data_IF_858706024452
#
_entry.id   IF_858706024452
#
_cell.length_a   1.000
_cell.length_b   1.000
_cell.length_c   1.000
_cell.angle_alpha   90.00
_cell.angle_beta   90.00
_cell.angle_gamma   90.00
#
_symmetry.space_group_name_H-M   'P 1'
#
loop_
_entity.id
_entity.type
_entity.pdbx_description
1 polymer ?
#
# COMPACT_ATOMS: atom_id res chain seq x y z
N UNK A 1 15.81 24.61 -2.63
CA UNK A 1 14.40 24.36 -3.28
C UNK A 1 13.66 23.68 -2.28
N UNK A 2 12.52 23.65 -2.01
CA UNK A 2 12.20 23.22 -1.29
C UNK A 2 11.61 21.72 -1.50
N UNK A 3 12.43 20.50 -1.72
CA UNK A 3 11.32 19.58 -2.32
C UNK A 3 10.15 19.05 -1.56
N UNK A 4 8.63 19.52 -1.98
CA UNK A 4 7.96 19.92 -1.39
C UNK A 4 6.98 18.17 -2.18
N UNK A 5 7.83 16.95 -1.20
CA UNK A 5 7.22 15.36 -1.55
C UNK A 5 6.41 15.46 -0.74
N UNK A 6 5.38 14.73 -1.06
CA UNK A 6 4.00 14.29 -0.72
C UNK A 6 4.18 13.21 0.10
N UNK A 7 5.57 12.21 -0.20
CA UNK A 7 5.77 11.36 0.42
C UNK A 7 7.46 10.99 1.01
N UNK A 8 7.21 11.37 2.46
CA UNK A 8 8.53 11.54 3.18
C UNK A 8 8.92 9.59 3.40
N UNK A 9 9.86 9.44 2.68
CA UNK A 9 10.88 7.75 2.82
C UNK A 9 11.67 8.25 4.39
N UNK A 10 11.19 7.51 5.21
CA UNK A 10 12.17 7.17 6.55
C UNK A 10 12.66 6.12 7.06
N UNK A 11 12.88 5.11 6.07
CA UNK A 11 12.80 3.66 6.12
C UNK A 11 14.28 3.78 4.97
N UNK A 12 15.21 4.05 5.15
CA UNK A 12 16.02 4.43 3.80
C UNK A 12 17.07 3.02 4.39
N UNK A 13 17.27 2.52 5.40
CA UNK A 13 17.64 0.79 5.49
C UNK A 13 17.02 -0.35 4.82
N UNK A 14 15.58 0.24 4.38
CA UNK A 14 14.95 -0.72 3.79
C UNK A 14 14.74 -0.49 2.35
N UNK A 15 14.83 -1.33 1.29
CA UNK A 15 15.48 -1.20 -0.55
C UNK A 15 13.90 -1.18 -0.40
N UNK A 16 13.04 -1.75 -0.11
CA UNK A 16 11.50 -1.85 -0.83
C UNK A 16 10.81 -0.41 -0.41
N UNK A 17 11.26 -0.01 0.62
CA UNK A 17 10.22 1.15 0.90
C UNK A 17 10.42 2.66 -0.37
N UNK A 18 11.76 2.15 -0.67
CA UNK A 18 11.90 3.35 -2.10
C UNK A 18 10.81 2.96 -3.47
N UNK A 19 10.54 1.73 -3.15
CA UNK A 19 10.08 1.07 -4.33
C UNK A 19 8.26 1.44 -4.11
N UNK A 20 8.39 1.23 -2.65
CA UNK A 20 6.79 1.89 -2.19
C UNK A 20 6.79 3.37 -2.27
N UNK A 21 7.88 4.15 -2.10
CA UNK A 21 7.58 5.44 -2.32
C UNK A 21 7.19 5.78 -3.75
N UNK A 22 7.94 5.27 -4.74
CA UNK A 22 8.05 6.01 -6.26
C UNK A 22 6.50 5.67 -6.66
N UNK A 23 6.15 4.03 -5.98
CA UNK A 23 4.67 3.62 -7.03
C UNK A 23 3.65 4.85 -6.31
N UNK A 24 4.10 5.16 -5.20
CA UNK A 24 3.09 5.95 -4.14
C UNK A 24 2.97 6.98 -5.13
N UNK A 25 4.07 7.88 -5.42
CA UNK A 25 4.05 9.33 -5.94
C UNK A 25 3.64 9.11 -6.91
N UNK A 26 4.02 8.33 -8.40
CA UNK A 26 3.82 8.12 -9.35
C UNK A 26 2.08 7.35 -9.48
N UNK A 27 1.65 7.00 -8.86
CA UNK A 27 0.23 6.61 -8.96
C UNK A 27 -0.49 8.00 -8.52
N UNK A 28 -0.28 8.17 -7.63
CA UNK A 28 -0.97 9.91 -7.13
C UNK A 28 -0.77 11.02 -7.83
N UNK A 29 0.27 11.14 -8.42
CA UNK A 29 0.76 12.13 -8.95
C UNK A 29 -0.15 12.60 -10.94
N UNK A 30 -0.23 10.82 -11.35
CA UNK A 30 -0.30 10.78 -12.78
C UNK A 30 -2.03 10.82 -13.24
N UNK A 31 -3.09 10.46 -11.65
CA UNK A 31 -4.01 10.09 -11.41
C UNK A 31 -4.75 11.68 -10.54
N UNK A 32 -5.72 12.50 -11.11
CA UNK A 32 -6.29 13.57 -9.98
C UNK A 32 -7.35 12.42 -9.21
N UNK A 33 -8.15 11.13 -9.71
CA UNK A 33 -9.47 10.75 -8.52
C UNK A 33 -8.24 10.26 -7.74
N UNK A 34 -7.01 9.94 -7.50
CA UNK A 34 -6.16 9.27 -6.63
C UNK A 34 -5.24 10.35 -5.86
N UNK A 35 -5.43 11.66 -6.90
CA UNK A 35 -4.67 12.40 -5.67
C UNK A 35 -5.99 12.68 -4.69
N UNK A 36 -6.83 12.83 -5.12
CA UNK A 36 -8.43 13.02 -4.54
C UNK A 36 -8.86 11.69 -3.12
N UNK A 37 -8.32 10.92 -3.72
CA UNK A 37 -8.81 9.21 -2.52
C UNK A 37 -7.21 9.71 -1.27
N UNK A 38 -6.10 9.94 -2.29
CA UNK A 38 -4.93 10.21 -1.10
C UNK A 38 -5.05 11.59 0.06
N UNK A 39 -5.83 11.98 -0.33
CA UNK A 39 -5.96 13.32 0.07
C UNK A 39 -7.34 13.29 1.34
N UNK A 40 -7.58 12.05 1.36
CA UNK A 40 -9.33 11.68 1.93
C UNK A 40 -8.65 10.43 2.72
N UNK A 41 -7.07 10.49 2.51
CA UNK A 41 -6.90 8.81 3.65
C UNK A 41 -5.95 9.14 4.56
N UNK A 42 -6.49 8.71 5.70
CA UNK A 42 -5.93 8.87 7.14
C UNK A 42 -5.77 7.51 7.31
N UNK A 43 -4.57 6.96 7.96
CA UNK A 43 -4.55 5.91 8.98
C UNK A 43 -3.19 5.37 8.57
N UNK A 44 -2.80 3.84 9.26
CA UNK A 44 -1.72 3.60 9.59
C UNK A 44 -1.57 2.16 9.20
N UNK A 45 -0.76 1.63 7.68
CA UNK A 45 -0.77 0.55 7.29
C UNK A 45 1.00 0.03 7.39
N UNK A 46 0.71 -1.41 8.21
CA UNK A 46 2.16 -1.82 8.00
C UNK A 46 2.10 -2.81 7.42
N UNK A 47 3.27 -3.38 6.60
CA UNK A 47 3.55 -4.15 5.39
C UNK A 47 5.32 -5.13 5.98
N UNK A 48 4.49 -6.43 6.55
CA UNK A 48 5.62 -6.83 7.20
C UNK A 48 5.91 -8.56 5.84
N UNK A 49 7.14 -8.22 5.55
CA UNK A 49 8.20 -8.87 4.84
C UNK A 49 8.68 -10.29 5.21
N UNK A 50 8.23 -11.40 5.87
CA UNK A 50 8.85 -12.36 5.96
C UNK A 50 9.87 -13.09 5.58
N UNK A 51 10.55 -13.05 4.47
CA UNK A 51 11.01 -13.57 3.77
C UNK A 51 12.63 -13.02 4.74
N UNK A 52 12.32 -11.75 4.18
CA UNK A 52 13.52 -10.98 4.47
C UNK A 52 13.37 -10.08 5.89
N UNK A 53 12.83 -10.74 6.83
CA UNK A 53 12.67 -10.38 8.26
C UNK A 53 12.90 -8.61 8.21
N UNK A 54 12.14 -7.88 7.12
CA UNK A 54 11.89 -6.46 6.84
C UNK A 54 10.30 -6.09 7.03
N UNK A 55 10.02 -4.78 7.80
CA UNK A 55 8.85 -4.41 7.76
C UNK A 55 9.12 -2.82 7.59
N UNK A 56 7.95 -2.41 7.10
CA UNK A 56 7.87 -0.89 6.99
C UNK A 56 6.20 -0.15 7.36
N UNK A 57 6.23 0.85 7.70
CA UNK A 57 4.90 1.59 8.16
C UNK A 57 4.72 2.70 7.27
N UNK A 58 3.38 2.61 6.49
CA UNK A 58 2.64 4.03 5.80
C UNK A 58 1.90 4.92 6.71
N UNK A 59 2.25 5.70 7.02
CA UNK A 59 1.42 6.76 7.60
C UNK A 59 0.65 7.67 6.92
N UNK A 60 -0.43 7.35 7.11
CA UNK A 60 -0.94 8.51 5.87
C UNK A 60 -2.07 9.76 6.47
N UNK A 61 -1.68 10.79 6.25
CA UNK A 61 -2.26 12.12 7.08
C UNK A 61 -2.51 13.13 6.02
N UNK A 62 -4.04 12.77 4.99
CA UNK A 62 -4.58 13.48 4.72
C UNK A 62 -3.81 14.27 3.49
N UNK A 63 -3.08 13.48 2.20
CA UNK A 63 -2.24 14.14 0.83
C UNK A 63 -0.97 13.93 1.33
N UNK A 64 -0.61 13.35 2.37
CA UNK A 64 0.68 13.24 2.80
C UNK A 64 0.98 11.64 3.07
N UNK A 65 2.20 10.98 2.97
CA UNK A 65 2.28 9.96 3.51
C UNK A 65 4.09 9.99 4.10
N UNK A 66 4.16 9.27 5.21
CA UNK A 66 5.48 9.06 5.54
C UNK A 66 5.74 7.24 5.85
N UNK A 67 6.48 7.30 4.96
CA UNK A 67 7.38 5.71 5.32
C UNK A 67 8.57 5.44 6.21
N UNK A 68 7.98 4.54 7.67
CA UNK A 68 8.61 4.77 8.44
C UNK A 68 9.11 3.14 9.04
N UNK A 69 10.63 2.70 8.96
CA UNK A 69 11.27 1.38 9.24
C UNK A 69 10.20 0.69 10.22
N UNK A 70 10.42 -0.36 9.91
CA UNK A 70 9.36 -1.54 11.29
C UNK A 70 8.15 -1.37 11.05
N UNK A 71 7.31 -2.08 12.15
CA UNK A 71 6.34 -1.98 12.59
C UNK A 71 6.16 -0.53 13.97
N UNK A 72 5.40 0.55 13.38
CA UNK A 72 6.04 1.68 14.20
C UNK A 72 4.04 1.90 14.86
N UNK A 73 4.30 2.01 16.04
CA UNK A 73 2.60 2.62 16.85
C UNK A 73 1.24 1.29 16.55
N UNK A 74 0.44 1.92 16.55
CA UNK A 74 -0.81 0.87 16.21
C UNK A 74 -1.38 0.65 14.85
N UNK A 75 -0.50 0.34 14.42
CA UNK A 75 -1.15 -0.40 12.91
C UNK A 75 -2.64 -0.57 12.65
N UNK A 76 -3.64 0.39 11.65
CA UNK A 76 -5.21 -0.06 11.25
C UNK A 76 -5.39 -1.31 10.73
N UNK A 77 -4.55 -1.53 9.73
CA UNK A 77 -4.04 -2.40 9.02
C UNK A 77 -2.50 -2.99 8.87
N UNK A 78 -2.98 -4.65 9.05
CA UNK A 78 -0.81 -5.13 9.04
C UNK A 78 -1.07 -6.06 7.89
N UNK A 79 -0.49 -5.87 7.07
CA UNK A 79 -0.41 -6.63 5.91
C UNK A 79 0.97 -8.12 5.91
N UNK A 80 0.88 -8.81 6.15
CA UNK A 80 2.13 -9.81 6.27
C UNK A 80 2.19 -10.82 4.68
N UNK A 81 3.22 -10.84 4.37
CA UNK A 81 3.58 -11.43 2.52
C UNK A 81 4.57 -11.57 2.52
N UNK A 82 5.45 -11.89 1.26
CA UNK A 82 7.02 -12.46 1.06
C UNK A 82 7.34 -11.15 -0.12
N UNK A 83 8.65 -10.87 0.07
CA UNK A 83 8.58 -9.70 -1.23
C UNK A 83 9.01 -9.86 -2.21
N UNK A 84 8.57 -11.27 -3.04
CA UNK A 84 8.61 -11.76 -4.11
C UNK A 84 7.33 -11.37 -4.40
N UNK A 85 6.29 -11.29 -3.42
CA UNK A 85 4.42 -11.64 -4.20
C UNK A 85 4.37 -9.85 -4.37
N UNK A 86 4.81 -8.99 -3.40
CA UNK A 86 5.04 -7.54 -3.55
C UNK A 86 5.45 -7.17 -4.91
N UNK A 87 6.55 -7.32 -5.59
CA UNK A 87 7.01 -7.15 -6.84
C UNK A 87 5.61 -7.85 -7.80
N UNK A 88 4.69 -8.18 -7.53
CA UNK A 88 3.23 -8.76 -8.71
C UNK A 88 2.38 -7.56 -8.22
N UNK A 89 2.65 -6.64 -7.40
CA UNK A 89 1.83 -5.59 -7.25
C UNK A 89 1.59 -4.73 -7.99
N UNK A 90 2.53 -4.40 -8.67
CA UNK A 90 2.56 -3.38 -9.85
C UNK A 90 1.80 -4.33 -11.04
N UNK A 91 1.35 -5.06 -11.47
CA UNK A 91 0.48 -5.37 -12.29
C UNK A 91 -1.09 -5.07 -12.06
N UNK A 92 -1.63 -4.63 -10.52
CA UNK A 92 -2.66 -4.66 -10.28
C UNK A 92 -3.60 -3.82 -11.11
N UNK A 93 -4.70 -3.83 -11.73
CA UNK A 93 -5.86 -3.52 -12.40
C UNK A 93 -7.22 -3.01 -11.56
N UNK A 94 -7.48 -1.68 -11.49
CA UNK A 94 -8.59 -1.46 -10.48
C UNK A 94 -9.59 -0.73 -11.47
N UNK A 95 -10.70 -0.85 -11.16
CA UNK A 95 -12.25 -0.38 -11.87
C UNK A 95 -12.64 -0.54 -10.33
N UNK A 96 -13.94 0.99 -10.38
CA UNK A 96 -14.76 1.49 -9.37
C UNK A 96 -13.96 1.46 -7.79
N UNK A 97 -13.02 1.10 -7.60
CA UNK A 97 -12.79 2.02 -6.18
C UNK A 97 -13.30 0.51 -5.34
N UNK A 98 -12.94 -0.73 -5.81
CA UNK A 98 -12.85 -2.23 -5.11
C UNK A 98 -11.85 -2.55 -6.08
N UNK A 99 -10.88 -3.65 -5.06
CA UNK A 99 -10.15 -4.68 -6.64
C UNK A 99 -11.28 -5.20 -7.48
N UNK A 100 -11.20 -4.70 -8.92
CA UNK A 100 -12.15 -5.93 -9.77
C UNK A 100 -11.50 -7.18 -9.48
N UNK A 101 -12.34 -8.17 -8.60
CA UNK A 101 -12.73 -9.25 -8.19
C UNK A 101 -12.55 -10.56 -9.75
N UNK A 102 -13.11 -9.69 -10.58
CA UNK A 102 -13.45 -9.63 -11.77
C UNK A 102 -12.38 -10.21 -13.52
N UNK A 103 -11.39 -9.56 -13.22
CA UNK A 103 -10.17 -9.76 -13.62
C UNK A 103 -9.09 -10.89 -13.15
N UNK A 104 -7.68 -11.26 -13.92
CA UNK A 104 -7.10 -12.35 -13.83
C UNK A 104 -6.05 -11.63 -12.37
N UNK A 105 -5.47 -10.90 -12.54
CA UNK A 105 -5.12 -10.40 -11.38
C UNK A 105 -5.52 -10.21 -9.85
N UNK A 106 -7.09 -9.44 -10.24
CA UNK A 106 -7.84 -9.36 -8.94
C UNK A 106 -7.68 -10.29 -8.46
N UNK A 107 -8.02 -11.37 -9.21
CA UNK A 107 -8.59 -13.00 -9.20
C UNK A 107 -7.11 -13.34 -8.33
N UNK A 108 -5.91 -13.12 -8.92
CA UNK A 108 -4.59 -13.53 -8.26
C UNK A 108 -4.46 -13.31 -6.74
N UNK A 109 -4.77 -11.96 -6.24
CA UNK A 109 -4.55 -11.47 -5.17
C UNK A 109 -5.37 -12.18 -4.03
N UNK A 110 -6.82 -12.32 -4.38
CA UNK A 110 -7.87 -12.85 -3.71
C UNK A 110 -7.40 -14.29 -3.32
N UNK A 111 -7.02 -15.20 -4.18
CA UNK A 111 -6.72 -16.21 -4.37
C UNK A 111 -5.22 -16.10 -3.32
N UNK A 112 -4.72 -15.35 -3.01
CA UNK A 112 -3.35 -15.64 -2.51
C UNK A 112 -3.54 -14.69 -0.89
N UNK A 113 -4.83 -13.97 -0.88
CA UNK A 113 -5.67 -13.71 0.54
C UNK A 113 -6.40 -14.82 0.93
N UNK A 114 -6.95 -15.80 0.18
CA UNK A 114 -7.49 -16.88 0.67
C UNK A 114 -6.55 -17.93 1.00
N UNK A 115 -5.49 -17.89 0.09
CA UNK A 115 -4.73 -18.97 0.49
C UNK A 115 -3.72 -19.06 1.83
N UNK A 116 -3.86 -17.71 2.10
CA UNK A 116 -3.10 -17.43 3.19
C UNK A 116 -1.65 -16.63 2.85
N UNK A 117 -1.10 -16.97 1.52
CA UNK A 117 -0.01 -15.70 1.15
C UNK A 117 0.21 -14.45 1.53
N UNK A 118 -1.21 -14.03 1.29
CA UNK A 118 -1.58 -13.17 1.84
C UNK A 118 -1.95 -12.30 2.99
N UNK A 119 -1.72 -12.42 4.31
CA UNK A 119 -2.28 -12.64 5.69
C UNK A 119 -2.66 -10.75 5.68
N UNK A 120 -4.02 -10.47 5.81
CA UNK A 120 -4.10 -8.70 5.69
C UNK A 120 -5.37 -8.72 7.54
N UNK A 121 -4.66 -8.59 8.63
CA UNK A 121 -5.16 -8.01 9.83
C UNK A 121 -5.59 -6.57 9.75
N UNK A 122 -6.95 -6.82 10.85
CA UNK A 122 -7.71 -5.62 10.27
C UNK A 122 -8.39 -5.29 9.17
N UNK A 123 -8.66 -6.16 8.37
CA UNK A 123 -9.14 -5.88 7.23
C UNK A 123 -11.02 -5.77 7.52
N UNK A 124 -11.15 -6.62 8.38
CA UNK A 124 -13.37 -6.26 8.94
C UNK A 124 -13.10 -4.96 9.27
N UNK A 125 -12.28 -4.49 10.33
CA UNK A 125 -12.08 -3.65 10.79
C UNK A 125 -12.13 -2.10 10.79
N UNK A 126 -11.46 -2.23 8.91
CA UNK A 126 -10.97 -0.99 8.28
C UNK A 126 -11.06 -1.20 6.79
N UNK A 127 -12.15 -1.25 6.18
CA UNK A 127 -12.56 -2.06 5.56
C UNK A 127 -12.24 -0.42 3.83
N UNK A 128 -12.38 0.40 4.45
CA UNK A 128 -12.30 2.19 3.99
C UNK A 128 -10.47 2.50 3.64
N UNK A 129 -10.26 1.92 4.94
CA UNK A 129 -8.49 2.32 4.60
C UNK A 129 -7.96 1.36 3.68
N UNK A 130 -8.25 -0.15 3.45
CA UNK A 130 -8.14 -1.08 2.80
C UNK A 130 -8.26 -0.64 1.16
N UNK A 131 -9.86 -0.13 1.21
CA UNK A 131 -10.55 0.25 -0.42
C UNK A 131 -9.50 1.55 -0.78
N UNK A 132 -8.93 2.34 0.26
CA UNK A 132 -9.01 3.72 -0.16
C UNK A 132 -7.02 3.52 -0.57
N UNK A 133 -5.99 2.35 -0.01
CA UNK A 133 -4.56 1.78 0.26
C UNK A 133 -5.14 1.10 -1.37
N UNK A 134 -5.50 0.46 -1.37
CA UNK A 134 -5.49 -0.40 -3.07
C UNK A 134 -5.78 0.63 -4.12
N UNK A 135 -6.67 1.42 -3.96
CA UNK A 135 -6.58 2.80 -5.04
C UNK A 135 -5.73 3.53 -5.22
N UNK A 136 -5.30 3.71 -4.57
CA UNK A 136 -4.00 4.65 -4.89
C UNK A 136 -2.77 4.06 -5.29
N UNK A 137 -2.54 2.73 -4.56
CA UNK A 137 -1.44 2.18 -5.36
C UNK A 137 -1.67 0.88 -6.43
N UNK A 138 -2.46 0.84 -6.87
CA UNK A 138 -3.21 0.29 -8.39
C UNK A 138 -2.11 1.27 -9.58
N UNK A 139 -1.83 1.04 -10.54
CA UNK A 139 -1.20 1.53 -11.72
C UNK A 139 -2.86 2.09 -12.63
N UNK A 140 -3.76 1.59 -13.03
CA UNK A 140 -4.86 2.25 -13.60
C UNK A 140 -5.65 3.25 -12.59
#
# INVERSE_FOLDING_TARGET
MTDNSIIENRAEEVPFSYVLSELLETNVKQNPHKMKTFKSLYGVVAIDLKDIEAAVTLVFSGGKARIEQGIVGKPDIVIRTDSDKVIGLNSISIKFGLPWYFDEAGVTVLKQILSGEIKVQGMLVHPVILTKLTKIMSVM
#
